data_IF_648909511688
#
_entry.id   IF_648909511688
#
_cell.length_a   1.000
_cell.length_b   1.000
_cell.length_c   1.000
_cell.angle_alpha   90.00
_cell.angle_beta   90.00
_cell.angle_gamma   90.00
#
_symmetry.space_group_name_H-M   'P 1'
#
loop_
_entity.id
_entity.type
_entity.pdbx_description
1 polymer ?
#
# COMPACT_ATOMS: atom_id res chain seq x y z
N UNK A 1 30.75 -74.90 -2.83
CA UNK A 1 30.37 -74.80 -4.15
C UNK A 1 29.47 -73.96 -4.54
N UNK A 2 28.00 -75.10 -4.44
CA UNK A 2 27.25 -74.58 -5.27
C UNK A 2 26.39 -73.19 -4.17
N UNK A 3 26.40 -73.74 -2.92
CA UNK A 3 26.01 -72.98 -1.41
C UNK A 3 26.99 -71.54 -1.13
N UNK A 4 28.03 -71.65 -1.72
CA UNK A 4 28.85 -70.07 -1.69
C UNK A 4 28.36 -68.95 -2.42
N UNK A 5 28.09 -69.77 -3.66
CA UNK A 5 28.03 -68.88 -4.94
C UNK A 5 26.82 -68.65 -4.45
N UNK A 6 25.86 -68.98 -4.32
CA UNK A 6 24.20 -68.88 -3.88
C UNK A 6 24.18 -67.69 -2.49
N UNK A 7 25.30 -68.19 -1.49
CA UNK A 7 25.45 -66.49 -0.84
C UNK A 7 26.28 -65.42 -1.62
N UNK A 8 27.11 -65.96 -2.31
CA UNK A 8 27.31 -64.67 -3.34
C UNK A 8 26.45 -63.95 -3.59
N UNK A 9 25.93 -64.60 -4.34
CA UNK A 9 24.25 -64.19 -5.00
C UNK A 9 23.47 -62.98 -4.04
N UNK A 10 23.33 -63.79 -2.76
CA UNK A 10 22.41 -63.02 -1.98
C UNK A 10 22.92 -61.82 -1.29
N UNK A 11 24.71 -61.87 -1.37
CA UNK A 11 25.14 -60.55 -0.48
C UNK A 11 25.09 -59.67 -1.89
N UNK A 12 25.54 -59.72 -2.65
CA UNK A 12 25.10 -59.01 -4.30
C UNK A 12 23.74 -58.15 -4.40
N UNK A 13 22.80 -58.73 -3.95
CA UNK A 13 21.41 -58.00 -3.76
C UNK A 13 21.08 -57.04 -2.38
N UNK A 14 22.16 -56.76 -1.85
CA UNK A 14 21.98 -55.99 -0.34
C UNK A 14 22.16 -54.92 -1.37
N UNK A 15 21.75 -53.51 -0.33
CA UNK A 15 22.06 -52.46 -1.00
C UNK A 15 23.62 -51.88 -1.16
N UNK A 16 24.21 -51.17 -1.66
CA UNK A 16 25.59 -51.00 -2.19
C UNK A 16 26.67 -50.61 -0.43
N UNK A 17 25.94 -49.87 0.39
CA UNK A 17 26.28 -49.95 1.79
C UNK A 17 26.86 -51.33 2.49
N UNK A 18 25.92 -52.32 2.43
CA UNK A 18 25.67 -53.45 3.23
C UNK A 18 26.80 -54.62 2.98
N UNK A 19 27.08 -54.11 1.05
CA UNK A 19 28.23 -54.95 0.66
C UNK A 19 29.07 -54.53 1.02
N UNK A 20 29.58 -53.01 1.00
CA UNK A 20 30.75 -52.74 1.58
C UNK A 20 31.39 -52.99 2.99
N UNK A 21 30.02 -53.01 4.08
CA UNK A 21 30.12 -53.73 5.03
C UNK A 21 30.51 -54.81 5.15
N UNK A 22 30.00 -55.89 4.57
CA UNK A 22 30.19 -57.66 4.39
C UNK A 22 31.74 -57.12 3.73
N UNK A 23 32.27 -56.60 2.44
CA UNK A 23 33.57 -56.65 2.43
C UNK A 23 34.39 -56.29 3.65
N UNK A 24 33.94 -54.87 3.84
CA UNK A 24 34.98 -54.45 5.12
C UNK A 24 35.17 -55.67 6.17
N UNK A 25 33.99 -56.06 7.18
CA UNK A 25 33.93 -56.88 7.84
C UNK A 25 34.61 -58.48 7.47
N UNK A 26 34.73 -58.64 6.33
CA UNK A 26 35.94 -59.87 5.72
C UNK A 26 37.27 -59.58 6.06
N UNK A 27 37.30 -58.15 5.32
CA UNK A 27 39.04 -57.78 5.50
C UNK A 27 39.35 -57.11 6.86
N UNK A 28 38.89 -57.61 7.52
CA UNK A 28 39.04 -56.51 9.21
C UNK A 28 39.78 -57.02 9.75
N UNK A 29 40.20 -58.40 9.91
CA UNK A 29 41.52 -59.28 10.61
C UNK A 29 42.69 -59.34 10.14
N UNK A 30 42.62 -58.99 8.67
CA UNK A 30 44.01 -58.49 7.89
C UNK A 30 44.43 -57.11 7.69
N UNK A 31 43.34 -56.16 7.74
CA UNK A 31 43.81 -54.56 7.39
C UNK A 31 43.18 -54.17 8.51
N UNK A 32 42.20 -54.30 8.99
CA UNK A 32 41.63 -53.43 9.80
C UNK A 32 40.59 -52.50 9.31
N UNK A 33 40.84 -50.98 9.34
CA UNK A 33 40.21 -50.10 9.05
C UNK A 33 40.85 -49.27 8.15
N UNK A 34 42.11 -49.66 7.88
CA UNK A 34 43.04 -48.90 6.39
C UNK A 34 42.57 -48.71 4.94
N UNK A 35 41.35 -49.48 4.42
CA UNK A 35 40.38 -49.36 3.78
C UNK A 35 38.55 -48.87 3.90
N UNK A 36 39.11 -48.61 5.12
CA UNK A 36 37.36 -48.27 5.24
C UNK A 36 36.63 -46.92 4.19
N UNK A 37 37.84 -45.60 4.74
CA UNK A 37 37.42 -44.66 3.47
C UNK A 37 37.19 -44.53 1.75
N UNK A 38 38.00 -45.75 1.64
CA UNK A 38 38.29 -46.24 0.09
C UNK A 38 37.06 -46.70 -0.02
N UNK A 39 36.10 -47.75 0.69
CA UNK A 39 35.00 -48.41 0.85
C UNK A 39 33.88 -47.35 0.80
N UNK A 40 33.45 -46.32 1.79
CA UNK A 40 32.90 -45.74 2.07
C UNK A 40 32.65 -44.30 0.96
N UNK A 41 34.00 -44.32 -0.19
CA UNK A 41 34.01 -43.17 -1.10
C UNK A 41 33.42 -44.39 -2.33
N UNK A 42 33.71 -45.55 -2.65
CA UNK A 42 33.22 -46.34 -3.30
C UNK A 42 31.54 -46.54 -3.24
N UNK A 43 31.10 -46.51 -2.09
CA UNK A 43 29.49 -46.61 -1.52
C UNK A 43 29.04 -45.67 -2.87
N UNK A 44 29.41 -44.24 -1.98
CA UNK A 44 28.99 -42.61 -2.66
C UNK A 44 29.26 -42.77 -4.71
N UNK A 45 30.33 -43.25 -5.07
CA UNK A 45 30.83 -43.66 -6.38
C UNK A 45 29.45 -44.76 -7.14
N UNK A 46 29.62 -45.70 -6.66
CA UNK A 46 28.45 -46.68 -6.94
C UNK A 46 26.84 -45.98 -6.86
N UNK A 47 26.41 -45.58 -6.06
CA UNK A 47 25.28 -44.99 -5.94
C UNK A 47 25.04 -43.62 -7.23
N UNK A 48 26.22 -43.16 -7.33
CA UNK A 48 25.91 -42.02 -8.02
C UNK A 48 25.81 -42.50 -9.97
N UNK A 49 26.33 -43.65 -10.29
CA UNK A 49 26.31 -44.26 -11.49
C UNK A 49 25.45 -45.28 -11.41
N UNK A 50 24.14 -45.70 -10.49
CA UNK A 50 22.86 -46.63 -10.33
C UNK A 50 21.97 -45.09 -11.10
N UNK A 51 20.97 -45.57 -11.81
CA UNK A 51 20.36 -44.89 -11.95
C UNK A 51 18.46 -44.85 -12.16
N UNK A 52 18.70 -46.57 -11.19
CA UNK A 52 17.19 -46.55 -10.75
C UNK A 52 17.09 -46.12 -8.88
N UNK A 53 17.58 -46.52 -8.45
CA UNK A 53 17.27 -46.85 -6.89
C UNK A 53 18.63 -45.77 -5.82
N UNK A 54 19.66 -45.32 -6.63
CA UNK A 54 20.88 -44.63 -6.19
C UNK A 54 21.46 -44.73 -5.16
N UNK A 55 21.55 -44.73 -4.27
CA UNK A 55 21.78 -45.28 -2.77
C UNK A 55 21.00 -46.23 -2.26
N UNK A 56 20.21 -46.80 -2.93
CA UNK A 56 19.36 -47.94 -2.61
C UNK A 56 19.80 -49.34 -3.00
N UNK A 57 20.09 -49.13 -4.44
CA UNK A 57 21.24 -49.73 -5.39
C UNK A 57 21.66 -50.96 -4.81
N UNK A 58 22.34 -52.13 -6.08
CA UNK A 58 22.23 -53.19 -5.48
C UNK A 58 23.77 -53.96 -6.46
N UNK A 59 23.77 -53.08 -7.87
CA UNK A 59 24.79 -53.72 -8.80
C UNK A 59 24.53 -52.61 -9.92
N UNK A 60 25.55 -52.60 -10.77
CA UNK A 60 25.89 -51.34 -12.07
C UNK A 60 25.21 -52.64 -13.41
N UNK A 61 24.62 -51.97 -14.44
CA UNK A 61 25.04 -52.72 -15.51
C UNK A 61 26.64 -52.66 -15.54
N UNK A 62 27.16 -53.23 -16.93
CA UNK A 62 28.49 -53.46 -17.69
C UNK A 62 29.25 -52.06 -17.66
N UNK A 63 28.24 -51.13 -18.54
CA UNK A 63 28.57 -49.34 -19.20
C UNK A 63 29.16 -48.87 -17.78
N UNK A 64 28.12 -49.06 -16.91
CA UNK A 64 28.49 -48.49 -15.61
C UNK A 64 29.57 -48.46 -14.81
N UNK A 65 29.45 -49.85 -14.83
CA UNK A 65 30.62 -50.72 -14.08
C UNK A 65 32.02 -50.43 -14.95
N UNK A 66 31.79 -50.05 -15.71
CA UNK A 66 33.11 -50.35 -16.67
C UNK A 66 33.86 -48.43 -16.04
N UNK A 67 32.80 -47.40 -16.05
CA UNK A 67 32.88 -46.10 -15.61
C UNK A 67 33.50 -46.24 -14.08
N UNK A 68 33.31 -47.06 -13.60
CA UNK A 68 33.84 -47.28 -11.95
C UNK A 68 35.18 -47.47 -12.08
N UNK A 69 35.51 -48.44 -13.14
CA UNK A 69 37.46 -48.47 -13.36
C UNK A 69 37.71 -47.62 -14.05
N UNK A 70 37.14 -46.61 -14.94
CA UNK A 70 37.51 -45.46 -15.43
C UNK A 70 37.73 -44.21 -14.20
N UNK A 71 37.10 -43.86 -13.47
CA UNK A 71 37.12 -43.15 -12.33
C UNK A 71 38.35 -43.31 -11.38
N UNK A 72 38.35 -44.51 -10.90
CA UNK A 72 39.38 -45.19 -10.14
C UNK A 72 40.71 -44.82 -11.05
N UNK A 73 40.79 -44.54 -12.26
CA UNK A 73 42.11 -44.48 -12.95
C UNK A 73 42.52 -45.89 -13.26
N UNK A 74 41.86 -47.27 -12.96
CA UNK A 74 41.84 -48.81 -13.21
C UNK A 74 41.51 -48.55 -14.76
N UNK A 75 41.50 -48.10 -15.56
CA UNK A 75 40.86 -48.59 -17.10
C UNK A 75 41.71 -49.27 -17.26
N UNK A 76 40.35 -50.22 -18.03
CA UNK A 76 40.95 -51.55 -18.60
C UNK A 76 39.66 -51.82 -19.63
N UNK A 77 40.08 -52.62 -20.75
CA UNK A 77 38.73 -53.06 -22.00
C UNK A 77 37.94 -54.05 -21.26
N UNK A 78 36.45 -53.70 -21.99
CA UNK A 78 35.21 -54.38 -21.79
C UNK A 78 35.38 -56.10 -21.70
N UNK A 79 36.08 -56.37 -22.46
CA UNK A 79 36.87 -57.71 -22.72
C UNK A 79 37.86 -58.21 -21.06
N UNK A 80 38.73 -57.38 -20.91
CA UNK A 80 39.63 -57.61 -19.72
C UNK A 80 38.04 -57.35 -18.33
N UNK A 81 37.78 -56.22 -18.52
CA UNK A 81 36.94 -56.47 -17.31
C UNK A 81 35.82 -57.50 -16.76
N UNK A 82 35.41 -58.00 -17.98
CA UNK A 82 34.51 -59.18 -17.89
C UNK A 82 34.84 -60.81 -17.73
N UNK A 83 36.43 -60.40 -18.06
CA UNK A 83 37.12 -61.91 -17.46
C UNK A 83 37.58 -61.71 -16.68
N UNK A 84 37.71 -60.66 -15.96
CA UNK A 84 37.73 -60.35 -14.10
C UNK A 84 36.98 -60.66 -13.53
N UNK A 85 36.06 -60.08 -14.35
CA UNK A 85 34.77 -60.51 -13.21
C UNK A 85 34.14 -61.87 -13.12
N UNK A 86 34.68 -62.35 -13.89
CA UNK A 86 33.95 -63.68 -14.21
C UNK A 86 34.60 -64.68 -13.02
N UNK A 87 36.36 -64.23 -13.25
CA UNK A 87 37.21 -65.45 -11.77
C UNK A 87 36.96 -64.49 -10.75
N UNK A 88 35.46 -63.92 -10.42
CA UNK A 88 35.42 -63.43 -9.18
C UNK A 88 33.69 -63.73 -9.32
N UNK A 89 33.48 -65.11 -9.81
CA UNK A 89 31.83 -65.32 -9.57
C UNK A 89 30.43 -64.38 -10.10
N UNK A 90 31.47 -63.57 -11.36
CA UNK A 90 30.13 -63.36 -11.72
C UNK A 90 29.51 -64.34 -13.03
N UNK A 91 28.17 -64.37 -12.74
CA UNK A 91 27.78 -65.65 -13.67
C UNK A 91 26.96 -64.78 -14.73
N UNK A 92 26.16 -63.72 -14.57
CA UNK A 92 25.73 -62.34 -15.78
C UNK A 92 26.21 -61.20 -15.64
N UNK A 93 26.35 -60.24 -16.56
CA UNK A 93 26.98 -59.18 -17.09
C UNK A 93 25.60 -58.48 -16.83
N UNK A 94 24.47 -58.53 -17.03
CA UNK A 94 22.83 -57.48 -16.76
C UNK A 94 23.11 -56.79 -15.78
N UNK A 95 23.43 -56.92 -14.62
CA UNK A 95 23.65 -56.49 -13.25
C UNK A 95 24.88 -56.90 -12.44
N UNK A 96 26.14 -56.23 -12.53
CA UNK A 96 27.25 -56.48 -11.92
C UNK A 96 27.27 -56.36 -10.27
N UNK A 97 26.87 -56.85 -9.42
CA UNK A 97 27.00 -56.20 -7.83
C UNK A 97 28.38 -55.88 -7.49
N UNK A 98 28.41 -54.60 -6.48
CA UNK A 98 29.12 -54.42 -5.86
C UNK A 98 30.25 -55.11 -5.24
N UNK A 99 29.66 -55.92 -4.29
CA UNK A 99 30.30 -57.50 -4.04
C UNK A 99 31.51 -57.77 -4.99
N UNK A 100 31.10 -58.66 -5.80
CA UNK A 100 32.13 -58.56 -6.93
C UNK A 100 33.15 -57.79 -7.49
N UNK A 101 32.61 -56.51 -7.79
CA UNK A 101 33.69 -55.81 -7.97
C UNK A 101 34.90 -55.34 -6.92
N UNK A 102 34.49 -55.31 -5.40
CA UNK A 102 35.58 -54.41 -3.83
C UNK A 102 35.98 -56.10 -3.86
N UNK A 103 35.83 -57.72 -4.18
CA UNK A 103 36.56 -58.98 -4.22
C UNK A 103 37.58 -58.94 -5.53
N UNK A 104 37.23 -58.35 -6.71
CA UNK A 104 38.44 -58.03 -7.59
C UNK A 104 39.20 -57.31 -7.31
N UNK A 105 38.66 -55.61 -6.90
CA UNK A 105 39.19 -54.54 -6.89
C UNK A 105 40.19 -54.77 -5.50
N UNK A 106 40.23 -55.57 -4.75
CA UNK A 106 41.24 -55.54 -3.02
C UNK A 106 41.57 -56.83 -3.36
N UNK A 107 41.42 -57.72 -4.15
CA UNK A 107 42.04 -58.83 -4.61
C UNK A 107 42.02 -60.08 -3.42
N UNK A 108 40.59 -60.06 -3.04
CA UNK A 108 40.23 -61.04 -1.99
C UNK A 108 39.79 -62.84 -2.69
N UNK A 109 39.99 -63.42 -1.83
CA UNK A 109 39.26 -64.72 -2.15
C UNK A 109 37.94 -64.94 -1.98
N UNK A 110 37.00 -64.79 -2.95
CA UNK A 110 35.50 -65.08 -2.62
C UNK A 110 35.14 -66.11 -1.82
N UNK A 111 35.30 -66.91 -1.55
CA UNK A 111 34.88 -68.09 -0.17
C UNK A 111 35.27 -67.36 0.86
N UNK A 112 36.26 -66.59 1.03
CA UNK A 112 36.65 -66.07 2.57
C UNK A 112 36.26 -64.84 2.27
N UNK A 113 35.61 -63.95 1.72
CA UNK A 113 34.67 -63.17 1.47
C UNK A 113 33.17 -63.55 1.51
N UNK A 114 32.56 -64.47 1.32
CA UNK A 114 31.18 -64.76 1.60
C UNK A 114 31.14 -65.55 2.57
N UNK A 115 32.16 -66.06 3.67
CA UNK A 115 31.95 -67.05 4.63
C UNK A 115 32.66 -66.04 5.95
N UNK A 116 33.26 -64.90 5.73
CA UNK A 116 33.68 -64.03 6.61
C UNK A 116 32.61 -63.94 8.10
N UNK A 117 33.09 -64.00 8.81
CA UNK A 117 32.10 -63.45 10.27
C UNK A 117 31.97 -62.08 9.83
N UNK A 118 30.14 -62.30 10.14
CA UNK A 118 29.53 -60.58 10.05
C UNK A 118 29.46 -60.04 11.43
N UNK A 119 30.03 -60.88 12.53
CA UNK A 119 29.12 -60.27 14.06
C UNK A 119 27.72 -60.33 14.04
N UNK A 120 27.87 -60.56 15.19
CA UNK A 120 26.15 -60.95 15.68
C UNK A 120 25.21 -59.56 16.44
N UNK A 121 25.92 -58.68 16.24
CA UNK A 121 25.13 -57.38 17.14
C UNK A 121 24.50 -56.73 16.34
N UNK A 122 23.74 -57.04 15.09
CA UNK A 122 22.61 -56.51 14.44
C UNK A 122 21.45 -55.55 15.27
N UNK A 123 20.91 -56.00 16.47
CA UNK A 123 20.22 -54.61 17.11
C UNK A 123 20.89 -53.97 17.81
N UNK A 124 22.02 -53.79 18.35
CA UNK A 124 22.99 -52.46 18.76
C UNK A 124 23.37 -51.15 17.46
N UNK A 125 23.83 -51.81 16.65
CA UNK A 125 23.53 -51.63 15.20
C UNK A 125 22.38 -50.75 14.46
N UNK A 126 21.29 -51.19 14.53
CA UNK A 126 20.20 -50.59 14.27
C UNK A 126 19.81 -49.54 15.13
N UNK A 127 19.55 -49.84 16.49
CA UNK A 127 19.16 -48.73 17.32
C UNK A 127 19.61 -47.79 17.40
N UNK A 128 21.43 -47.77 16.97
CA UNK A 128 22.25 -46.53 16.63
C UNK A 128 21.65 -45.59 15.74
N UNK A 129 21.32 -46.28 14.68
CA UNK A 129 20.83 -45.96 13.48
C UNK A 129 19.41 -44.78 13.39
N UNK A 130 18.68 -45.64 14.06
CA UNK A 130 17.15 -45.04 14.40
C UNK A 130 17.62 -43.78 15.10
N UNK A 131 18.41 -43.82 16.62
CA UNK A 131 18.81 -42.27 17.54
C UNK A 131 19.24 -41.61 16.52
N UNK A 132 19.50 -41.92 15.62
CA UNK A 132 20.28 -40.64 14.43
C UNK A 132 19.40 -40.39 13.38
N UNK A 133 18.57 -41.25 13.17
CA UNK A 133 17.77 -40.88 12.01
C UNK A 133 16.17 -40.04 12.84
N UNK A 134 15.65 -40.07 14.20
CA UNK A 134 14.65 -39.56 14.54
C UNK A 134 15.54 -37.80 14.78
N UNK A 135 16.77 -37.87 15.41
CA UNK A 135 17.54 -36.85 15.57
C UNK A 135 17.50 -35.65 14.15
N UNK A 136 17.48 -36.22 13.05
CA UNK A 136 17.75 -35.42 11.73
C UNK A 136 16.14 -34.97 11.45
N UNK A 137 15.26 -35.90 11.97
CA UNK A 137 13.93 -35.64 11.49
C UNK A 137 13.75 -34.64 12.29
N UNK A 138 13.46 -34.46 14.05
CA UNK A 138 13.29 -33.30 14.73
C UNK A 138 14.00 -31.94 14.12
N UNK A 139 15.63 -32.35 14.14
CA UNK A 139 16.34 -31.05 13.22
C UNK A 139 15.59 -30.31 12.17
N UNK A 140 15.34 -31.34 11.37
CA UNK A 140 14.90 -30.48 10.01
C UNK A 140 14.20 -30.00 10.28
N UNK A 141 12.57 -30.52 11.13
CA UNK A 141 11.59 -30.38 11.19
C UNK A 141 11.01 -28.88 12.28
N UNK A 142 12.20 -28.63 12.98
CA UNK A 142 12.16 -27.69 13.80
C UNK A 142 12.95 -26.63 13.28
N UNK A 143 14.07 -26.59 12.69
CA UNK A 143 14.58 -25.60 11.64
C UNK A 143 13.71 -25.05 10.68
N UNK A 144 12.85 -25.53 10.19
CA UNK A 144 12.23 -25.26 8.95
C UNK A 144 11.08 -24.51 9.46
N UNK A 145 10.45 -24.83 10.59
CA UNK A 145 9.49 -24.16 11.28
C UNK A 145 9.89 -22.84 12.12
N UNK A 146 10.91 -22.81 12.44
CA UNK A 146 11.75 -21.37 13.02
C UNK A 146 11.98 -20.20 11.50
N UNK A 147 12.71 -20.98 10.62
CA UNK A 147 12.41 -20.08 9.38
C UNK A 147 10.76 -19.62 8.81
N UNK A 148 9.68 -20.36 8.89
CA UNK A 148 8.71 -20.03 8.31
C UNK A 148 8.08 -18.84 9.40
N UNK A 149 8.42 -19.34 10.91
CA UNK A 149 8.32 -18.42 11.82
C UNK A 149 8.68 -17.16 11.65
N UNK A 150 10.38 -17.06 11.27
CA UNK A 150 10.57 -15.81 11.18
C UNK A 150 10.35 -15.07 9.98
N UNK A 151 9.88 -15.47 8.65
CA UNK A 151 9.44 -15.01 7.41
C UNK A 151 7.96 -14.48 7.94
N UNK A 152 7.24 -14.77 8.80
CA UNK A 152 5.81 -14.76 8.96
C UNK A 152 6.44 -13.22 9.71
N UNK A 153 7.00 -13.24 11.01
CA UNK A 153 7.11 -12.08 11.56
C UNK A 153 7.76 -10.94 10.91
N UNK A 154 8.63 -10.97 9.52
CA UNK A 154 8.98 -10.08 9.06
C UNK A 154 7.79 -9.45 8.09
N UNK A 155 7.22 -10.26 7.77
CA UNK A 155 5.71 -9.97 6.76
C UNK A 155 4.61 -9.34 7.41
N UNK A 156 4.62 -9.17 8.84
CA UNK A 156 3.54 -8.95 9.71
C UNK A 156 4.31 -7.37 10.40
N UNK A 157 5.71 -7.31 10.10
CA UNK A 157 6.53 -6.06 10.25
C UNK A 157 6.23 -5.12 9.16
N UNK A 158 5.92 -5.69 8.05
CA UNK A 158 6.07 -4.46 6.74
C UNK A 158 4.25 -3.73 6.74
N UNK A 159 3.67 -5.18 7.36
CA UNK A 159 2.44 -4.94 7.00
C UNK A 159 1.36 -3.80 8.45
N UNK A 160 2.47 -3.78 9.64
CA UNK A 160 2.80 -3.00 10.78
C UNK A 160 3.10 -1.68 10.38
N UNK A 161 4.14 -1.50 9.59
CA UNK A 161 4.69 -0.52 9.05
C UNK A 161 3.86 0.53 7.99
N UNK A 162 3.39 -0.11 6.99
CA UNK A 162 2.66 0.58 5.91
C UNK A 162 0.88 0.82 6.71
N UNK A 163 0.68 0.14 7.83
CA UNK A 163 -0.47 0.39 8.61
C UNK A 163 -0.67 1.53 9.31
N UNK A 164 0.97 1.27 9.74
CA UNK A 164 1.00 3.11 11.02
C UNK A 164 0.89 3.79 10.04
N UNK A 165 1.89 4.03 8.25
CA UNK A 165 1.85 5.19 8.09
C UNK A 165 0.49 5.70 7.12
N UNK A 166 -0.22 4.30 6.71
CA UNK A 166 -1.81 5.26 6.52
C UNK A 166 -2.15 5.79 7.78
N UNK A 167 -2.22 5.21 8.86
CA UNK A 167 -3.03 6.09 10.04
C UNK A 167 -2.54 7.35 10.14
N UNK A 168 -1.39 7.51 10.13
CA UNK A 168 -0.89 9.21 10.05
C UNK A 168 -1.27 9.81 9.23
N UNK A 169 -0.99 9.28 7.97
CA UNK A 169 -1.58 10.15 6.59
C UNK A 169 -3.38 10.43 6.68
N UNK A 170 -4.24 9.24 7.39
CA UNK A 170 -5.26 9.73 7.65
C UNK A 170 -5.58 10.68 8.44
N UNK A 171 -5.11 10.85 9.67
CA UNK A 171 -5.21 11.90 10.82
C UNK A 171 -4.61 13.00 10.41
N UNK A 172 -3.80 13.24 9.48
CA UNK A 172 -3.75 14.44 8.75
C UNK A 172 -4.58 14.68 7.61
N UNK A 173 -5.33 14.32 7.13
CA UNK A 173 -6.22 14.70 6.11
C UNK A 173 -7.71 14.99 7.28
N UNK A 174 -7.87 14.23 8.15
CA UNK A 174 -9.25 14.81 9.49
C UNK A 174 -8.80 16.36 9.64
N UNK A 175 -7.16 16.65 9.94
CA UNK A 175 -7.07 17.78 10.62
C UNK A 175 -7.21 18.83 9.41
N UNK A 176 -6.73 18.68 8.73
CA UNK A 176 -6.91 19.48 7.25
C UNK A 176 -8.56 19.71 6.83
N UNK A 177 -9.29 18.64 6.64
CA UNK A 177 -10.43 18.74 6.90
C UNK A 177 -11.23 19.37 7.52
N UNK A 178 -11.11 19.08 9.22
CA UNK A 178 -11.36 19.82 10.53
C UNK A 178 -11.11 21.57 9.80
N UNK A 179 -10.20 22.00 9.63
CA UNK A 179 -9.64 23.40 9.26
C UNK A 179 -10.49 23.72 8.59
N UNK A 180 -10.77 23.00 7.89
CA UNK A 180 -11.60 23.55 6.14
C UNK A 180 -13.20 24.14 6.45
N UNK A 181 -13.51 23.08 7.41
CA UNK A 181 -14.76 22.82 7.93
C UNK A 181 -14.96 24.30 8.86
N UNK A 182 -14.01 24.21 9.89
CA UNK A 182 -13.59 25.53 10.77
C UNK A 182 -13.88 26.85 10.28
N UNK A 183 -13.19 27.28 8.76
CA UNK A 183 -13.23 28.21 8.26
C UNK A 183 -14.41 28.30 7.70
N UNK A 184 -14.71 27.30 6.70
CA UNK A 184 -16.46 27.10 6.36
C UNK A 184 -17.03 28.00 7.12
N UNK A 185 -17.58 27.49 8.43
CA UNK A 185 -18.22 28.45 9.62
C UNK A 185 -18.33 29.92 9.97
N UNK A 186 -17.05 30.04 10.15
CA UNK A 186 -16.88 31.68 10.31
C UNK A 186 -17.00 32.38 8.72
N UNK A 187 -16.99 31.89 7.48
CA UNK A 187 -17.57 32.53 6.54
C UNK A 187 -19.61 32.57 6.41
N UNK A 188 -19.76 31.78 6.76
CA UNK A 188 -21.29 31.50 6.94
C UNK A 188 -21.89 32.49 8.48
N UNK A 189 -20.86 32.63 9.22
CA UNK A 189 -20.94 33.89 10.31
C UNK A 189 -20.75 35.16 9.95
N UNK A 190 -19.55 35.60 8.81
CA UNK A 190 -19.20 36.89 8.56
C UNK A 190 -20.71 37.04 7.14
N UNK A 191 -21.29 35.80 6.55
CA UNK A 191 -22.23 36.15 5.14
C UNK A 191 -23.43 36.41 6.37
N UNK A 192 -24.07 35.31 6.87
CA UNK A 192 -25.28 36.07 8.03
C UNK A 192 -25.05 37.04 8.30
N UNK A 193 -24.09 38.08 9.31
CA UNK A 193 -23.79 39.02 9.20
C UNK A 193 -24.11 39.95 8.16
N UNK A 194 -23.41 39.86 7.06
CA UNK A 194 -23.61 40.81 6.07
C UNK A 194 -24.88 40.83 5.10
N UNK A 195 -25.94 39.81 5.32
CA UNK A 195 -27.17 39.51 4.97
C UNK A 195 -28.31 40.20 6.02
N UNK A 196 -27.81 40.32 7.35
CA UNK A 196 -28.84 41.01 8.24
C UNK A 196 -28.56 42.62 7.80
N UNK A 197 -27.28 42.92 7.66
CA UNK A 197 -26.82 44.45 7.30
C UNK A 197 -27.57 45.20 6.15
N UNK A 198 -27.54 44.12 5.26
CA UNK A 198 -28.08 44.64 4.04
C UNK A 198 -29.53 44.70 4.16
N UNK A 199 -30.18 43.32 4.56
CA UNK A 199 -31.87 43.83 5.18
C UNK A 199 -32.40 44.99 6.01
N UNK A 200 -31.98 44.94 6.68
CA UNK A 200 -31.62 46.63 7.89
C UNK A 200 -31.67 47.55 6.51
N UNK A 201 -30.56 47.80 6.29
CA UNK A 201 -30.25 49.21 5.21
C UNK A 201 -31.14 48.92 4.32
N UNK A 202 -31.68 47.97 3.29
CA UNK A 202 -33.40 47.50 2.68
C UNK A 202 -34.28 48.25 3.06
N UNK A 203 -34.43 47.92 4.31
CA UNK A 203 -35.85 48.10 5.24
C UNK A 203 -36.03 49.79 5.46
N UNK A 204 -34.64 50.86 5.77
CA UNK A 204 -34.67 51.97 6.04
C UNK A 204 -34.65 52.46 4.64
N UNK A 205 -34.22 51.87 3.77
CA UNK A 205 -34.69 52.46 1.96
C UNK A 205 -35.31 53.04 1.18
N UNK A 206 -36.86 52.03 1.98
CA UNK A 206 -37.74 51.73 1.46
C UNK A 206 -38.77 52.20 2.01
N UNK A 207 -38.85 52.47 3.63
CA UNK A 207 -39.25 53.76 4.21
C UNK A 207 -39.13 55.16 4.12
N UNK A 208 -38.04 55.19 3.23
CA UNK A 208 -37.45 56.62 2.91
C UNK A 208 -38.10 56.67 1.49
N UNK A 209 -38.22 55.78 0.67
CA UNK A 209 -39.06 55.69 -0.39
C UNK A 209 -40.45 56.06 -0.10
N UNK A 210 -40.75 55.65 0.66
CA UNK A 210 -42.49 55.76 1.15
C UNK A 210 -42.86 56.90 1.30
N UNK A 211 -41.56 57.76 2.64
CA UNK A 211 -42.04 58.98 2.96
C UNK A 211 -41.75 59.74 1.40
N UNK A 212 -40.84 59.45 0.49
CA UNK A 212 -40.58 60.50 -0.32
C UNK A 212 -41.58 60.40 -1.74
N UNK A 213 -42.23 59.03 -1.79
CA UNK A 213 -43.92 59.08 -2.59
C UNK A 213 -44.59 59.84 -2.05
N UNK A 214 -44.89 59.87 -0.46
CA UNK A 214 -46.18 60.59 0.40
C UNK A 214 -45.80 62.01 0.13
N UNK A 215 -44.78 62.92 0.03
CA UNK A 215 -44.51 63.72 -0.11
C UNK A 215 -44.78 64.34 -1.81
N UNK A 216 -44.38 63.36 -2.50
CA UNK A 216 -44.68 63.37 -3.65
C UNK A 216 -46.37 63.99 -4.38
N UNK A 217 -47.08 63.27 -3.39
CA UNK A 217 -48.55 63.01 -4.05
C UNK A 217 -48.77 64.39 -3.06
N UNK A 218 -48.21 64.96 -1.94
CA UNK A 218 -48.75 66.31 -1.32
C UNK A 218 -48.63 67.29 -2.49
N UNK A 219 -47.39 67.31 -3.09
CA UNK A 219 -46.54 68.63 -3.88
C UNK A 219 -47.68 68.32 -5.02
N UNK A 220 -48.57 67.16 -5.38
CA UNK A 220 -49.22 66.98 -7.05
C UNK A 220 -50.16 68.28 -6.58
N UNK A 221 -50.45 69.08 -5.87
CA UNK A 221 -51.43 70.24 -5.51
C UNK A 221 -50.56 71.15 -5.99
N UNK A 222 -49.30 71.42 -5.74
CA UNK A 222 -48.48 72.15 -6.76
C UNK A 222 -48.90 72.25 -8.32
N UNK A 223 -49.20 71.02 -9.45
CA UNK A 223 -49.56 70.77 -10.40
C UNK A 223 -50.47 72.31 -10.98
N UNK A 224 -51.34 72.93 -9.69
CA UNK A 224 -52.99 73.24 -10.08
C UNK A 224 -52.51 74.98 -10.12
N UNK A 225 -50.84 74.72 -9.18
CA UNK A 225 -50.13 76.65 -9.05
C UNK A 225 -49.62 76.26 -10.07
N UNK A 226 -48.81 75.65 -11.14
CA UNK A 226 -48.54 75.48 -12.41
C UNK A 226 -49.33 75.78 -13.48
N UNK A 227 -50.75 75.28 -13.62
CA UNK A 227 -51.55 75.46 -14.48
C UNK A 227 -52.04 76.77 -14.24
N UNK A 228 -51.93 77.59 -12.94
CA UNK A 228 -52.47 78.50 -13.06
C UNK A 228 -51.42 79.82 -13.21
N UNK A 229 -50.19 79.94 -12.81
CA UNK A 229 -49.06 80.82 -13.57
C UNK A 229 -48.93 80.60 -14.43
N UNK A 230 -48.84 79.48 -15.49
CA UNK A 230 -48.82 79.27 -16.94
C UNK A 230 -50.10 80.16 -17.51
N UNK A 231 -50.98 79.89 -17.03
CA UNK A 231 -52.33 80.38 -17.68
C UNK A 231 -52.15 81.99 -17.10
N UNK A 232 -51.48 82.55 -16.37
CA UNK A 232 -50.93 84.08 -16.04
C UNK A 232 -50.05 84.18 -17.07
N UNK A 233 -48.85 84.08 -17.52
CA UNK A 233 -47.94 83.93 -18.04
C UNK A 233 -48.91 84.11 -19.64
N UNK A 234 -49.66 82.97 -20.32
CA UNK A 234 -50.53 83.55 -21.43
C UNK A 234 -51.50 84.79 -20.98
N UNK A 235 -52.03 84.92 -20.27
CA UNK A 235 -52.87 85.76 -20.33
C UNK A 235 -52.52 87.17 -20.31
N UNK A 236 -50.70 87.66 -19.88
CA UNK A 236 -50.21 89.25 -20.09
C UNK A 236 -49.27 89.14 -21.28
N UNK A 237 -49.03 87.51 -21.73
CA UNK A 237 -48.75 87.62 -23.59
C UNK A 237 -49.23 87.77 -24.40
N UNK A 238 -50.83 87.61 -24.33
CA UNK A 238 -51.82 88.04 -24.90
C UNK A 238 -52.40 89.16 -24.75
N UNK A 239 -52.48 89.98 -23.69
CA UNK A 239 -52.53 91.22 -23.00
C UNK A 239 -51.62 92.17 -23.76
N UNK A 240 -50.22 91.59 -24.04
CA UNK A 240 -48.94 92.65 -24.55
C UNK A 240 -49.37 92.60 -26.15
N UNK A 241 -49.57 91.08 -26.52
CA UNK A 241 -50.39 91.15 -27.87
C UNK A 241 -51.43 92.12 -28.24
N UNK A 242 -52.37 92.16 -27.59
CA UNK A 242 -53.37 92.88 -27.91
C UNK A 242 -53.02 94.18 -28.04
N UNK A 243 -52.30 95.14 -26.59
CA UNK A 243 -52.26 95.83 -26.88
C UNK A 243 -51.35 96.25 -28.15
N UNK A 244 -50.14 95.71 -28.95
CA UNK A 244 -49.17 95.73 -30.18
C UNK A 244 -50.39 96.05 -31.14
N UNK A 245 -51.28 95.16 -31.17
CA UNK A 245 -52.31 94.88 -32.39
C UNK A 245 -53.31 96.22 -32.56
N UNK A 246 -53.21 96.73 -31.28
CA UNK A 246 -54.21 97.61 -31.29
C UNK A 246 -53.43 99.26 -31.24
N UNK A 247 -52.44 99.00 -30.93
CA UNK A 247 -51.59 100.50 -31.24
C UNK A 247 -51.23 100.16 -32.80
N UNK A 248 -50.61 98.94 -33.47
CA UNK A 248 -50.78 98.95 -34.79
C UNK A 248 -52.16 99.61 -35.56
N UNK A 249 -53.02 99.28 -35.53
CA UNK A 249 -53.84 99.45 -36.15
C UNK A 249 -54.58 101.12 -35.76
N UNK A 250 -53.72 101.56 -34.29
CA UNK A 250 -54.04 103.10 -34.55
C UNK A 250 -53.04 103.98 -35.15
N UNK A 251 -52.24 102.89 -35.07
CA UNK A 251 -51.05 103.49 -36.37
C UNK A 251 -51.37 104.09 -37.61
N UNK A 252 -52.27 103.04 -37.83
CA UNK A 252 -53.10 102.95 -39.60
C UNK A 252 -53.85 103.92 -39.77
N UNK A 253 -54.83 104.46 -38.71
CA UNK A 253 -56.06 105.23 -38.79
C UNK A 253 -56.39 106.27 -38.12
N UNK A 254 -55.22 106.84 -37.42
CA UNK A 254 -55.10 107.92 -36.60
C UNK A 254 -54.73 109.34 -37.46
N UNK A 255 -55.04 110.47 -36.98
CA UNK A 255 -54.32 111.58 -37.63
C UNK A 255 -52.52 111.78 -37.34
N UNK A 256 -51.73 112.76 -37.59
CA UNK A 256 -50.66 112.53 -37.71
C UNK A 256 -49.75 112.45 -36.63
N UNK A 257 -50.36 113.40 -35.38
CA UNK A 257 -50.27 114.03 -34.10
C UNK A 257 -50.56 112.20 -33.44
N UNK A 258 -51.55 111.65 -33.54
CA UNK A 258 -52.30 110.69 -32.48
C UNK A 258 -51.58 109.32 -33.72
N UNK A 259 -50.70 109.49 -34.55
CA UNK A 259 -49.96 108.32 -35.31
C UNK A 259 -47.87 108.46 -34.48
N UNK A 260 -47.86 109.56 -34.62
CA UNK A 260 -46.58 109.79 -33.86
C UNK A 260 -46.50 109.35 -32.25
N UNK A 261 -47.49 109.65 -31.57
CA UNK A 261 -47.72 109.07 -30.07
C UNK A 261 -48.04 107.50 -29.94
N UNK A 262 -48.86 106.70 -31.03
CA UNK A 262 -48.81 105.52 -31.14
C UNK A 262 -47.30 104.73 -31.36
N UNK A 263 -46.58 105.24 -32.11
CA UNK A 263 -45.51 104.88 -32.73
C UNK A 263 -44.64 104.34 -31.45
N UNK A 264 -44.56 105.98 -30.71
CA UNK A 264 -43.67 106.11 -29.30
C UNK A 264 -44.07 105.19 -28.50
N UNK A 265 -45.12 105.15 -28.06
CA UNK A 265 -46.05 104.04 -27.86
C UNK A 265 -45.79 102.83 -27.75
N UNK A 266 -45.64 102.17 -29.00
CA UNK A 266 -45.39 100.77 -29.49
C UNK A 266 -43.94 101.12 -29.51
N UNK A 267 -42.91 101.64 -29.67
CA UNK A 267 -41.73 101.45 -29.22
C UNK A 267 -41.10 101.39 -28.24
N UNK A 268 -41.76 102.21 -26.78
CA UNK A 268 -41.52 102.03 -25.97
C UNK A 268 -42.00 100.95 -24.96
N UNK A 269 -43.65 100.26 -25.71
CA UNK A 269 -43.79 99.02 -25.32
C UNK A 269 -43.21 97.80 -25.99
N UNK A 270 -42.31 97.91 -26.56
CA UNK A 270 -41.01 96.73 -27.17
C UNK A 270 -39.74 96.88 -26.87
N UNK A 271 -39.27 98.20 -26.35
CA UNK A 271 -38.12 98.34 -25.89
C UNK A 271 -38.48 98.50 -23.73
N UNK A 272 -39.87 98.81 -23.07
CA UNK A 272 -39.57 98.41 -21.84
C UNK A 272 -39.53 96.91 -21.24
N UNK A 273 -39.12 96.61 -20.54
CA UNK A 273 -39.19 95.08 -19.66
C UNK A 273 -40.65 95.03 -18.86
N UNK A 274 -41.42 94.39 -19.87
CA UNK A 274 -42.79 94.34 -18.90
C UNK A 274 -42.99 93.67 -17.76
N UNK A 275 -42.11 94.09 -16.59
CA UNK A 275 -42.43 93.81 -15.46
C UNK A 275 -43.51 92.67 -14.89
N UNK A 276 -44.80 92.82 -15.17
CA UNK A 276 -45.71 92.31 -15.15
C UNK A 276 -45.63 90.47 -15.82
N UNK A 277 -45.33 90.63 -16.84
CA UNK A 277 -44.89 89.33 -17.50
C UNK A 277 -43.61 88.93 -17.05
N UNK A 278 -42.65 89.51 -16.34
CA UNK A 278 -41.43 89.28 -16.00
C UNK A 278 -41.71 88.40 -14.57
N UNK A 279 -42.50 89.32 -13.62
CA UNK A 279 -43.34 88.74 -12.79
C UNK A 279 -43.83 87.46 -12.71
N UNK A 280 -44.95 86.91 -13.68
CA UNK A 280 -45.85 86.05 -14.35
C UNK A 280 -44.63 84.57 -14.29
N UNK A 281 -43.84 84.99 -15.52
CA UNK A 281 -42.20 84.19 -15.34
C UNK A 281 -41.64 83.78 -14.83
N UNK A 282 -41.77 84.08 -13.41
CA UNK A 282 -40.44 84.23 -12.38
C UNK A 282 -41.47 83.44 -11.63
N UNK A 283 -42.68 83.73 -11.20
CA UNK A 283 -43.79 83.10 -11.04
C UNK A 283 -43.97 81.45 -10.98
N UNK A 284 -44.41 81.40 -12.90
CA UNK A 284 -44.37 80.14 -13.48
C UNK A 284 -42.67 79.42 -12.76
N UNK A 285 -41.83 79.86 -13.23
CA UNK A 285 -40.75 78.76 -12.65
C UNK A 285 -40.52 78.76 -11.23
N UNK A 286 -41.12 79.72 -10.79
CA UNK A 286 -41.06 79.07 -9.01
C UNK A 286 -41.94 77.80 -8.61
N UNK A 287 -42.93 77.75 -9.24
CA UNK A 287 -44.11 77.01 -9.38
C UNK A 287 -43.48 75.61 -10.25
N UNK A 288 -42.51 75.55 -11.19
CA UNK A 288 -42.22 74.31 -11.73
C UNK A 288 -41.18 73.55 -10.76
N UNK A 289 -40.46 74.63 -9.82
CA UNK A 289 -39.12 74.06 -9.34
C UNK A 289 -39.91 73.44 -7.97
N UNK A 290 -41.04 74.25 -7.71
CA UNK A 290 -41.80 73.22 -6.80
C UNK A 290 -42.92 71.94 -7.12
N UNK A 291 -42.77 72.14 -7.79
CA UNK A 291 -43.63 71.17 -8.59
C UNK A 291 -42.33 69.49 -8.70
N UNK A 292 -40.97 70.36 -9.28
CA UNK A 292 -40.21 68.79 -9.64
C UNK A 292 -38.83 68.36 -8.48
N UNK A 293 -38.90 69.54 -7.84
CA UNK A 293 -38.25 68.97 -6.89
C UNK A 293 -38.88 67.59 -5.65
N UNK A 294 -40.21 67.74 -5.58
CA UNK A 294 -40.47 66.03 -5.04
C UNK A 294 -40.32 64.99 -5.93
N UNK A 295 -40.93 65.16 -7.14
CA UNK A 295 -40.40 64.33 -7.77
C UNK A 295 -39.21 63.48 -8.51
N UNK A 296 -37.89 64.55 -7.91
CA UNK A 296 -36.76 64.53 -8.61
C UNK A 296 -36.02 63.46 -6.88
N UNK A 297 -36.77 64.01 -5.91
CA UNK A 297 -36.08 63.23 -4.43
C UNK A 297 -37.02 61.95 -4.50
N UNK A 298 -38.42 61.80 -5.33
CA UNK A 298 -38.99 60.40 -5.01
C UNK A 298 -38.19 59.67 -6.16
N UNK A 299 -37.87 59.74 -7.32
CA UNK A 299 -37.21 59.30 -8.38
C UNK A 299 -35.81 58.46 -7.75
N UNK A 300 -34.96 59.36 -6.84
CA UNK A 300 -33.61 58.86 -6.13
C UNK A 300 -34.11 58.20 -5.21
N UNK A 301 -34.77 58.42 -4.49
CA UNK A 301 -35.29 57.70 -3.26
C UNK A 301 -35.96 55.78 -3.44
N UNK A 302 -36.64 55.73 -4.29
CA UNK A 302 -36.87 54.72 -5.49
C UNK A 302 -35.62 54.05 -6.05
N UNK A 303 -34.90 54.54 -6.89
CA UNK A 303 -33.44 54.22 -7.17
C UNK A 303 -32.74 53.79 -6.50
N UNK A 304 -32.34 54.43 -4.61
CA UNK A 304 -31.27 53.96 -3.94
C UNK A 304 -32.75 52.32 -3.03
N UNK A 305 -33.63 52.58 -3.10
CA UNK A 305 -34.44 51.32 -2.48
C UNK A 305 -34.79 49.97 -3.20
N UNK A 306 -34.47 50.54 -4.51
CA UNK A 306 -34.01 49.34 -5.40
C UNK A 306 -32.80 48.44 -5.51
N UNK A 307 -31.91 50.03 -5.49
CA UNK A 307 -30.66 48.97 -5.29
C UNK A 307 -29.96 48.61 -4.21
N UNK A 308 -30.89 49.20 -3.04
CA UNK A 308 -30.30 48.42 -1.37
C UNK A 308 -31.08 47.55 -1.55
N UNK A 309 -32.09 46.56 -2.11
CA UNK A 309 -33.06 45.74 -2.08
C UNK A 309 -32.24 44.73 -2.91
N UNK A 310 -31.52 44.75 -4.08
CA UNK A 310 -30.75 43.66 -4.89
C UNK A 310 -29.78 43.36 -4.12
N UNK A 311 -28.74 44.33 -3.31
CA UNK A 311 -27.78 44.38 -2.36
C UNK A 311 -28.33 43.31 -1.09
N UNK A 312 -29.45 43.20 -0.94
CA UNK A 312 -29.80 42.82 0.39
C UNK A 312 -30.20 40.79 -0.06
N UNK A 313 -30.98 40.80 -1.31
CA UNK A 313 -30.74 39.66 -2.00
C UNK A 313 -29.38 38.73 -2.70
N UNK A 314 -28.84 39.93 -2.95
CA UNK A 314 -27.37 39.03 -3.28
C UNK A 314 -26.56 38.92 -1.81
N UNK A 315 -26.85 39.74 -1.03
CA UNK A 315 -25.93 39.19 0.37
C UNK A 315 -26.38 38.02 1.08
N UNK A 316 -28.14 38.03 1.01
CA UNK A 316 -29.11 36.60 1.22
C UNK A 316 -27.98 35.28 0.50
N UNK A 317 -28.42 35.44 -1.13
CA UNK A 317 -27.67 34.08 -1.59
C UNK A 317 -26.30 33.60 -1.58
N UNK A 318 -25.48 34.67 -1.01
CA UNK A 318 -24.16 34.69 -0.46
C UNK A 318 -24.02 33.58 1.05
N UNK A 319 -25.14 34.78 1.55
CA UNK A 319 -24.93 33.59 2.77
C UNK A 319 -25.43 31.54 2.85
N UNK A 320 -26.67 32.03 2.20
CA UNK A 320 -26.92 30.30 1.54
C UNK A 320 -25.73 29.76 1.04
N UNK A 321 -25.24 30.11 0.19
CA UNK A 321 -24.00 29.81 -0.60
C UNK A 321 -22.95 28.89 0.23
N UNK A 322 -22.63 29.81 1.37
CA UNK A 322 -21.51 30.00 2.70
C UNK A 322 -22.24 28.53 3.36
N UNK A 323 -23.74 28.51 3.10
CA UNK A 323 -24.03 27.49 4.24
C UNK A 323 -24.01 26.28 3.70
N UNK A 324 -24.33 26.50 2.11
CA UNK A 324 -23.85 24.60 1.40
C UNK A 324 -22.35 25.14 1.42
N UNK A 325 -21.65 25.43 1.63
CA UNK A 325 -19.96 25.15 1.52
C UNK A 325 -19.84 25.13 2.64
N UNK A 326 -20.11 25.15 3.85
CA UNK A 326 -20.05 25.02 5.20
C UNK A 326 -20.57 23.15 5.99
N UNK A 327 -21.88 23.18 5.31
CA UNK A 327 -22.41 21.43 5.34
C UNK A 327 -21.53 20.57 4.25
N UNK A 328 -21.02 21.25 3.02
CA UNK A 328 -20.11 20.03 2.28
C UNK A 328 -18.45 19.67 2.87
N UNK A 329 -17.71 21.12 3.86
CA UNK A 329 -17.11 20.97 4.54
C UNK A 329 -17.14 19.97 6.05
N UNK A 330 -17.74 20.59 6.33
CA UNK A 330 -18.12 18.97 8.06
C UNK A 330 -18.23 17.75 7.29
N UNK A 331 -19.41 17.47 6.28
CA UNK A 331 -19.50 16.09 5.99
C UNK A 331 -17.99 15.35 5.34
N UNK A 332 -17.10 16.61 4.35
CA UNK A 332 -15.80 16.01 4.10
C UNK A 332 -14.89 15.90 5.70
N UNK A 333 -14.99 16.57 6.81
CA UNK A 333 -14.14 16.29 7.70
C UNK A 333 -14.71 15.21 8.86
N UNK A 334 -16.17 15.32 8.66
CA UNK A 334 -16.51 13.70 9.40
C UNK A 334 -16.15 12.58 8.77
N UNK A 335 -16.31 12.75 7.60
CA UNK A 335 -15.91 11.50 6.24
C UNK A 335 -14.28 11.08 6.23
N UNK A 336 -13.45 12.23 6.61
CA UNK A 336 -12.23 12.05 7.19
C UNK A 336 -12.06 11.61 8.54
N UNK A 337 -12.64 11.98 9.37
CA UNK A 337 -12.25 11.74 10.89
C UNK A 337 -12.88 9.99 10.78
N UNK A 338 -14.26 9.20 10.16
CA UNK A 338 -14.31 8.33 10.48
C UNK A 338 -12.90 7.19 9.57
N UNK A 339 -12.84 7.83 8.30
CA UNK A 339 -11.73 7.07 7.66
C UNK A 339 -9.81 6.82 8.65
N UNK A 340 -9.77 8.05 9.11
CA UNK A 340 -9.07 7.96 10.43
C UNK A 340 -8.82 7.49 11.35
N UNK A 341 -10.25 6.86 11.84
CA UNK A 341 -10.41 5.96 12.97
C UNK A 341 -11.00 4.81 12.44
N UNK A 342 -10.91 4.38 10.99
CA UNK A 342 -10.55 3.08 10.78
C UNK A 342 -9.21 2.60 10.39
N UNK A 343 -8.90 3.48 9.83
CA UNK A 343 -6.76 3.12 9.59
C UNK A 343 -6.15 3.23 10.71
N UNK A 344 -6.27 3.81 12.12
CA UNK A 344 -5.96 3.72 13.56
C UNK A 344 -6.69 2.25 14.29
N UNK A 345 -7.63 1.98 13.68
CA UNK A 345 -8.23 0.13 14.17
C UNK A 345 -7.12 -0.65 13.50
N UNK A 346 -7.27 -0.26 12.14
CA UNK A 346 -6.66 -1.08 11.31
C UNK A 346 -4.66 -1.53 11.72
N UNK A 347 -4.37 -0.38 12.47
CA UNK A 347 -3.08 -0.38 12.32
C UNK A 347 -2.83 -0.84 13.65
N UNK A 348 -3.36 -0.66 14.74
CA UNK A 348 -3.60 -1.33 16.01
C UNK A 348 -3.87 -3.22 16.06
N UNK A 349 -4.72 -3.44 15.01
CA UNK A 349 -5.13 -5.07 15.04
C UNK A 349 -3.80 -5.33 14.02
N UNK A 350 -2.94 -4.59 13.12
CA UNK A 350 -1.77 -5.38 12.59
C UNK A 350 -0.52 -5.57 13.44
N UNK A 351 -0.06 -4.13 14.70
CA UNK A 351 0.30 -4.39 15.30
C UNK A 351 -0.12 -5.83 16.42
N UNK A 352 -1.36 -6.21 16.58
CA UNK A 352 -1.44 -7.08 17.31
C UNK A 352 -1.02 -8.71 16.89
N UNK A 353 -1.08 -8.62 15.77
CA UNK A 353 -1.06 -9.72 14.53
C UNK A 353 0.88 -10.05 14.63
N UNK A 354 1.18 -8.54 14.54
CA UNK A 354 3.22 -8.60 14.33
C UNK A 354 3.27 -8.98 15.86
N UNK A 355 2.77 -8.72 17.02
CA UNK A 355 3.49 -9.24 18.22
C UNK A 355 3.28 -10.88 18.61
N UNK A 356 1.83 -10.93 17.97
CA UNK A 356 1.55 -12.72 18.16
C UNK A 356 2.40 -13.50 17.19
N UNK A 357 2.94 -13.00 15.78
CA UNK A 357 4.04 -13.41 14.89
C UNK A 357 5.80 -13.89 15.60
N UNK A 358 5.89 -12.29 16.52
CA UNK A 358 6.83 -12.52 17.16
C UNK A 358 7.11 -13.45 17.95
N UNK A 359 6.24 -13.68 18.92
CA UNK A 359 5.91 -14.87 19.91
C UNK A 359 6.43 -16.03 19.17
N UNK A 360 5.48 -16.58 18.38
CA UNK A 360 5.48 -17.48 17.45
C UNK A 360 6.97 -17.81 16.93
N UNK A 361 7.64 -16.84 16.40
CA UNK A 361 8.86 -16.80 15.81
C UNK A 361 10.11 -17.25 17.12
N UNK A 362 9.65 -16.39 18.19
CA UNK A 362 10.80 -16.67 19.64
C UNK A 362 10.48 -17.74 19.98
N UNK A 363 9.42 -18.96 20.11
CA UNK A 363 8.59 -20.14 20.95
C UNK A 363 9.69 -21.29 19.45
N UNK A 364 9.45 -20.52 18.33
CA UNK A 364 10.53 -21.75 16.89
C UNK A 364 11.50 -21.28 17.31
N UNK A 365 11.93 -20.87 17.51
CA UNK A 365 13.83 -20.07 17.78
C UNK A 365 13.68 -21.53 18.79
N UNK A 366 13.50 -20.97 19.79
CA UNK A 366 13.61 -21.59 20.93
C UNK A 366 13.68 -23.53 20.96
N UNK A 367 12.69 -23.81 20.20
CA UNK A 367 12.14 -25.15 19.73
C UNK A 367 13.21 -25.82 18.75
N UNK A 368 13.90 -24.83 17.93
CA UNK A 368 15.04 -25.19 17.20
C UNK A 368 16.27 -25.00 17.57
N UNK A 369 16.40 -24.36 19.46
CA UNK A 369 17.56 -24.69 20.12
C UNK A 369 17.40 -25.78 20.41
N UNK A 370 16.29 -26.10 21.53
CA UNK A 370 16.18 -26.95 22.25
C UNK A 370 16.64 -28.25 21.09
N UNK A 371 15.59 -28.89 19.86
CA UNK A 371 15.90 -29.96 18.97
C UNK A 371 17.81 -29.87 18.81
N UNK A 372 18.43 -28.66 18.80
CA UNK A 372 19.44 -28.89 18.68
C UNK A 372 20.52 -29.54 19.52
N UNK A 373 20.30 -29.03 20.52
CA UNK A 373 20.73 -29.49 21.99
C UNK A 373 20.64 -30.89 22.17
N UNK A 374 19.20 -31.54 22.08
CA UNK A 374 18.59 -32.81 22.05
C UNK A 374 19.55 -33.82 20.87
N UNK A 375 19.56 -32.99 19.57
CA UNK A 375 20.09 -33.20 18.35
C UNK A 375 21.69 -33.72 18.80
N UNK A 376 22.43 -33.15 19.14
CA UNK A 376 23.83 -33.14 20.27
C UNK A 376 24.16 -34.06 21.31
N UNK A 377 23.18 -34.44 22.27
CA UNK A 377 22.96 -35.20 23.10
C UNK A 377 22.87 -37.10 22.79
N UNK A 378 21.67 -37.12 21.84
CA UNK A 378 21.19 -38.37 21.02
C UNK A 378 23.01 -38.56 20.68
N UNK A 379 23.85 -37.34 19.38
CA UNK A 379 24.32 -38.04 18.72
C UNK A 379 25.91 -38.56 19.70
N UNK A 380 25.88 -37.66 20.80
CA UNK A 380 26.72 -38.42 21.98
C UNK A 380 26.42 -39.34 22.55
N UNK A 381 25.53 -40.13 22.60
CA UNK A 381 24.81 -41.20 23.48
C UNK A 381 25.23 -42.18 21.89
N UNK A 382 25.08 -42.11 20.89
CA UNK A 382 24.98 -42.97 19.90
C UNK A 382 26.85 -43.06 19.31
N UNK A 383 27.14 -42.23 19.63
CA UNK A 383 29.09 -42.48 19.51
C UNK A 383 29.49 -43.31 20.98
N UNK A 384 28.59 -43.39 22.28
CA UNK A 384 29.15 -43.80 23.09
C UNK A 384 28.51 -44.82 23.12
N UNK A 385 27.42 -45.56 22.68
CA UNK A 385 27.33 -46.69 22.26
C UNK A 385 27.79 -47.14 21.28
N UNK A 386 28.38 -46.22 19.92
CA UNK A 386 28.99 -47.67 19.07
C UNK A 386 30.71 -47.95 19.79
N UNK A 387 31.27 -47.06 20.37
CA UNK A 387 32.77 -47.44 21.18
C UNK A 387 32.24 -48.32 22.08
N UNK A 388 31.21 -48.56 22.53
CA UNK A 388 31.10 -49.34 23.59
C UNK A 388 30.88 -50.70 22.70
N UNK A 389 30.06 -51.19 21.86
CA UNK A 389 29.84 -52.03 20.72
C UNK A 389 31.23 -52.26 20.35
N UNK A 390 31.90 -51.42 20.15
CA UNK A 390 33.33 -51.68 19.38
C UNK A 390 34.21 -52.33 20.12
N UNK A 391 33.83 -52.03 21.49
CA UNK A 391 35.49 -52.74 22.40
C UNK A 391 34.32 -54.20 22.57
N UNK A 392 33.26 -54.51 22.69
CA UNK A 392 32.53 -56.22 22.52
C UNK A 392 32.77 -57.18 20.96
N UNK A 393 33.00 -56.12 20.26
CA UNK A 393 33.13 -57.03 19.08
C UNK A 393 34.66 -57.33 18.33
N UNK A 394 35.07 -58.71 18.83
CA UNK A 394 35.86 -59.60 18.70
C UNK A 394 36.56 -59.37 16.98
N UNK A 395 36.86 -58.50 16.25
CA UNK A 395 36.80 -58.57 14.86
C UNK A 395 35.79 -58.64 13.65
N UNK A 396 34.85 -59.45 14.36
CA UNK A 396 33.80 -59.43 13.37
C UNK A 396 32.16 -58.78 13.62
N UNK A 397 31.82 -57.77 13.02
CA UNK A 397 31.25 -56.67 13.07
C UNK A 397 31.92 -55.45 12.95
N UNK A 398 32.71 -54.99 13.13
CA UNK A 398 33.92 -54.08 13.41
C UNK A 398 33.72 -52.96 12.02
N UNK A 399 33.39 -53.45 10.90
CA UNK A 399 33.15 -52.31 9.50
C UNK A 399 32.00 -52.49 9.57
N UNK A 400 30.85 -52.95 10.55
CA UNK A 400 29.53 -51.89 10.39
C UNK A 400 29.81 -50.68 11.04
N UNK A 401 30.57 -51.32 12.65
CA UNK A 401 30.57 -50.18 13.18
C UNK A 401 31.49 -48.93 12.78
N UNK A 402 32.41 -49.15 11.94
CA UNK A 402 33.49 -47.90 11.73
C UNK A 402 32.09 -47.12 10.62
N UNK A 403 31.41 -47.50 9.85
CA UNK A 403 30.47 -47.10 8.88
C UNK A 403 29.20 -46.51 9.48
N UNK A 404 28.92 -46.79 10.98
CA UNK A 404 28.14 -46.32 11.27
C UNK A 404 28.67 -44.47 11.82
N UNK A 405 30.13 -44.67 12.75
CA UNK A 405 30.86 -43.93 13.27
C UNK A 405 30.92 -42.91 11.92
N UNK A 406 31.02 -43.27 10.95
CA UNK A 406 31.35 -42.41 9.99
C UNK A 406 30.16 -41.66 9.08
N UNK A 407 29.22 -42.27 9.71
CA UNK A 407 27.97 -42.09 8.95
C UNK A 407 27.42 -40.50 10.05
N UNK A 408 27.65 -40.87 11.48
CA UNK A 408 27.60 -39.87 12.68
C UNK A 408 28.62 -38.54 12.62
N UNK A 409 29.99 -38.75 12.09
CA UNK A 409 30.50 -37.56 11.25
C UNK A 409 30.08 -37.30 10.56
N UNK A 410 29.52 -37.52 9.51
CA UNK A 410 29.04 -37.24 8.01
C UNK A 410 27.88 -36.18 8.83
N UNK A 411 26.66 -36.52 9.67
CA UNK A 411 25.92 -35.71 10.19
C UNK A 411 26.60 -34.89 11.09
N UNK A 412 27.07 -34.55 11.88
CA UNK A 412 28.18 -33.48 12.46
C UNK A 412 28.59 -32.25 11.53
N UNK A 413 28.81 -33.14 10.49
CA UNK A 413 29.09 -31.43 9.57
C UNK A 413 28.14 -30.54 8.97
N UNK A 414 26.41 -31.21 9.72
CA UNK A 414 25.63 -30.36 9.09
C UNK A 414 25.17 -29.80 10.27
N UNK A 415 25.80 -30.03 11.58
CA UNK A 415 25.48 -29.90 13.15
C UNK A 415 26.17 -28.13 13.05
N UNK A 416 25.94 -27.04 13.48
CA UNK A 416 26.44 -25.67 13.72
C UNK A 416 28.27 -25.74 14.58
N UNK A 417 29.03 -25.39 14.83
CA UNK A 417 30.24 -25.70 14.94
C UNK A 417 29.85 -25.86 16.58
N UNK A 418 29.36 -24.34 16.92
CA UNK A 418 29.39 -23.72 18.00
C UNK A 418 28.82 -24.80 19.31
N UNK A 419 28.05 -25.64 18.35
CA UNK A 419 27.16 -26.96 19.17
C UNK A 419 27.37 -28.28 19.03
N UNK A 420 28.83 -28.18 18.25
CA UNK A 420 29.66 -29.34 18.70
C UNK A 420 29.62 -30.85 16.81
N UNK A 421 29.23 -29.72 16.06
CA UNK A 421 29.73 -29.89 14.47
C UNK A 421 30.88 -29.79 14.42
N UNK A 422 31.35 -30.77 13.50
CA UNK A 422 32.75 -30.15 12.40
C UNK A 422 32.88 -29.47 11.44
N UNK A 423 33.67 -28.81 10.99
CA UNK A 423 34.57 -27.89 10.12
C UNK A 423 34.05 -28.47 8.86
N UNK A 424 33.01 -27.80 7.60
CA UNK A 424 33.15 -28.72 6.31
C UNK A 424 34.82 -28.63 6.15
N UNK A 425 35.49 -29.77 5.82
CA UNK A 425 36.67 -29.83 5.09
C UNK A 425 36.62 -29.81 4.23
#
# INVERSE_FOLDING_TARGET
>A
MAEDLEQLKTIGQKKFQDQAVWMLNAMWFKEKDARAEELWSLVSLFASLEQENGKEGCGLDGVNMHRVFEKLNAQQTFQEMRNHMRKVGVTSFKKISMINFLIFHFGYDWKEVVNAPQGGNIEGIEKAKKMLEDVTIALESATKKAEESKAAAEESRKKTAEAKSAATEATKKAEESKEKAEEAAKKVEEADQTAKVASEAADVAKKDEDVAIARQKEAQAAEDEVTKALNEVKSQEDAKENKKVALKKKIETAGLVAKNAAIQELAKLEDEDDLPLRRAKMTLEAAQRKAAKPVKIATEAREKASATAQQALDAKNAADEAKAQAEEAQQQAENALKASNEAKAQAEEAQAQSEEAEKQAEEAAQAAEEAVQDANNKVAEAEAYLEEQKKKAEGSGQGAIWFMQREVTEKKKFMPVRKGGIVKK
#
